data_IF_597659330933
#
_entry.id   IF_597659330933
#
_cell.length_a   1.000
_cell.length_b   1.000
_cell.length_c   1.000
_cell.angle_alpha   90.00
_cell.angle_beta   90.00
_cell.angle_gamma   90.00
#
_symmetry.space_group_name_H-M   'P 1'
#
loop_
_entity.id
_entity.type
_entity.pdbx_description
1 polymer ?
#
# COMPACT_ATOMS: atom_id res chain seq x y z
N UNK A 1 -4.39 7.80 -20.17
CA UNK A 1 -5.32 6.69 -19.32
C UNK A 1 -4.47 7.48 -17.82
N UNK A 2 -4.37 8.13 -17.21
CA UNK A 2 -3.61 8.21 -16.09
C UNK A 2 -4.67 7.53 -14.87
N UNK A 3 -4.06 7.10 -14.05
CA UNK A 3 -4.75 6.51 -12.52
C UNK A 3 -4.89 8.11 -11.35
N UNK A 4 -6.00 8.24 -11.40
CA UNK A 4 -6.24 8.92 -10.25
C UNK A 4 -5.92 8.38 -9.02
N UNK A 5 -4.29 8.85 -8.59
CA UNK A 5 -3.86 8.69 -7.23
C UNK A 5 -4.85 8.55 -6.26
N UNK A 6 -6.02 9.71 -6.00
CA UNK A 6 -6.69 9.35 -5.02
C UNK A 6 -7.65 8.53 -4.73
N UNK A 7 -7.94 7.74 -5.89
CA UNK A 7 -8.79 6.69 -6.44
C UNK A 7 -8.45 5.91 -6.98
N UNK A 8 -7.29 5.00 -6.03
CA UNK A 8 -6.19 3.74 -7.01
C UNK A 8 -7.79 3.00 -6.85
N UNK A 9 -8.52 2.28 -6.44
CA UNK A 9 -9.76 1.47 -6.61
C UNK A 9 -10.34 1.39 -7.10
N UNK A 10 -11.12 2.50 -7.18
CA UNK A 10 -12.13 3.17 -8.52
C UNK A 10 -11.20 2.90 -10.04
N UNK A 11 -10.53 3.78 -9.75
CA UNK A 11 -9.12 3.34 -11.09
C UNK A 11 -8.88 2.00 -11.55
N UNK A 12 -8.90 0.97 -10.96
CA UNK A 12 -8.45 -0.09 -10.89
C UNK A 12 -9.77 -0.87 -11.21
N UNK A 13 -11.01 -0.37 -10.93
CA UNK A 13 -12.28 -1.26 -11.42
C UNK A 13 -12.74 -1.03 -12.86
N UNK A 14 -12.48 0.67 -12.90
CA UNK A 14 -12.88 1.27 -14.15
C UNK A 14 -11.89 0.80 -15.44
N UNK A 15 -10.45 0.28 -15.34
CA UNK A 15 -10.05 -0.27 -16.11
C UNK A 15 -10.10 -1.35 -16.46
N UNK A 16 -10.72 -2.25 -15.29
CA UNK A 16 -11.13 -3.57 -15.79
C UNK A 16 -12.42 -4.20 -16.31
N UNK A 17 -12.82 -3.03 -16.28
CA UNK A 17 -14.74 -2.43 -16.72
C UNK A 17 -13.83 -2.42 -18.29
N UNK A 18 -13.17 -1.08 -18.91
CA UNK A 18 -12.89 -1.14 -20.09
C UNK A 18 -12.25 -2.30 -20.49
N UNK A 19 -11.50 -3.13 -19.85
CA UNK A 19 -10.80 -3.98 -20.52
C UNK A 19 -11.97 -4.91 -20.84
N UNK A 20 -12.49 -5.70 -20.30
CA UNK A 20 -13.71 -6.10 -20.04
C UNK A 20 -14.79 -5.33 -21.68
N UNK A 21 -15.04 -4.67 -21.91
CA UNK A 21 -15.27 -3.93 -22.75
C UNK A 21 -14.55 -4.06 -24.11
N UNK A 22 -13.17 -3.80 -24.14
CA UNK A 22 -12.77 -3.80 -25.27
C UNK A 22 -12.49 -5.29 -25.46
N UNK A 23 -12.37 -6.29 -24.77
CA UNK A 23 -12.67 -7.76 -25.23
C UNK A 23 -13.41 -8.91 -25.06
N UNK A 24 -14.77 -8.13 -25.23
CA UNK A 24 -16.05 -8.78 -25.10
C UNK A 24 -15.76 -9.40 -23.92
N UNK A 25 -15.35 -8.60 -22.73
CA UNK A 25 -15.82 -9.98 -21.52
C UNK A 25 -16.41 -9.53 -20.21
N UNK A 26 -17.26 -8.63 -20.46
CA UNK A 26 -17.96 -7.44 -19.43
C UNK A 26 -18.35 -8.80 -17.94
N UNK A 27 -18.91 -9.23 -18.53
CA UNK A 27 -19.40 -10.57 -17.51
C UNK A 27 -18.16 -10.99 -16.44
N UNK A 28 -16.66 -11.50 -17.07
CA UNK A 28 -15.55 -11.63 -16.25
C UNK A 28 -15.24 -10.67 -15.44
N UNK A 29 -14.87 -9.38 -15.97
CA UNK A 29 -14.94 -7.87 -15.82
C UNK A 29 -15.38 -7.75 -14.31
N UNK A 30 -17.24 -7.71 -14.74
CA UNK A 30 -17.86 -7.78 -13.30
C UNK A 30 -17.81 -8.47 -11.92
N UNK A 31 -17.56 -10.12 -12.35
CA UNK A 31 -17.38 -10.91 -11.18
C UNK A 31 -15.97 -10.60 -10.83
N UNK A 32 -15.13 -10.29 -11.46
CA UNK A 32 -13.55 -10.06 -10.86
C UNK A 32 -13.63 -8.79 -9.70
N UNK A 33 -14.58 -7.57 -10.35
CA UNK A 33 -14.72 -6.63 -9.44
C UNK A 33 -15.55 -6.96 -8.05
N UNK A 34 -16.80 -7.83 -8.54
CA UNK A 34 -17.41 -8.05 -7.14
C UNK A 34 -17.16 -9.15 -6.57
N UNK A 35 -15.89 -9.94 -6.58
CA UNK A 35 -14.93 -10.89 -5.98
C UNK A 35 -14.04 -10.01 -5.20
N UNK A 36 -13.30 -8.72 -5.91
CA UNK A 36 -12.36 -7.90 -4.96
C UNK A 36 -13.27 -6.59 -3.88
N UNK A 37 -14.37 -6.88 -4.24
CA UNK A 37 -15.64 -6.02 -3.35
C UNK A 37 -15.87 -6.56 -1.84
N UNK A 38 -16.02 -8.58 -2.53
CA UNK A 38 -16.36 -9.08 -1.41
C UNK A 38 -15.29 -9.40 -0.31
N UNK A 39 -14.04 -9.68 -0.85
CA UNK A 39 -13.07 -9.51 0.02
C UNK A 39 -12.30 -8.45 0.74
N UNK A 40 -12.89 -7.06 0.31
CA UNK A 40 -12.46 -5.77 0.70
C UNK A 40 -13.28 -5.67 1.98
N UNK A 41 -14.66 -5.74 1.59
CA UNK A 41 -15.43 -5.95 2.68
C UNK A 41 -15.03 -6.75 4.00
N UNK A 42 -15.01 -8.10 3.32
CA UNK A 42 -14.35 -8.66 4.88
C UNK A 42 -13.66 -8.31 5.36
N UNK A 43 -12.23 -7.81 5.00
CA UNK A 43 -11.35 -7.70 5.43
C UNK A 43 -11.48 -5.81 6.39
N UNK A 44 -12.43 -5.10 6.30
CA UNK A 44 -12.48 -3.71 6.82
C UNK A 44 -13.09 -3.74 7.73
N UNK A 45 -13.76 -4.26 8.16
CA UNK A 45 -13.68 -3.89 9.97
C UNK A 45 -12.86 -4.87 10.92
N UNK A 46 -12.08 -5.54 10.34
CA UNK A 46 -10.88 -5.95 11.28
C UNK A 46 -9.94 -4.97 10.86
N UNK A 47 -9.38 -4.54 10.15
CA UNK A 47 -8.59 -3.61 9.84
C UNK A 47 -8.41 -2.43 10.65
N UNK A 48 -10.03 -1.84 10.74
CA UNK A 48 -10.61 -0.72 11.33
C UNK A 48 -10.43 -0.90 12.68
N UNK A 49 -10.04 -2.36 13.46
CA UNK A 49 -9.63 -2.57 14.41
C UNK A 49 -8.59 -3.15 15.09
N UNK A 50 -7.77 -3.41 13.88
CA UNK A 50 -6.15 -3.71 14.31
C UNK A 50 -5.32 -3.21 14.73
N UNK A 51 -5.24 -1.69 14.68
CA UNK A 51 -4.46 -0.85 15.00
C UNK A 51 -3.88 0.09 13.77
N UNK A 52 -2.77 0.63 14.49
CA UNK A 52 -1.58 1.77 13.20
C UNK A 52 -1.32 0.94 12.61
N UNK A 53 -1.36 1.41 10.79
CA UNK A 53 -0.28 0.40 9.73
C UNK A 53 0.52 1.50 9.43
N UNK A 54 1.46 1.47 8.99
CA UNK A 54 2.65 2.39 8.51
C UNK A 54 3.16 1.21 7.09
N UNK A 55 2.72 2.04 5.61
CA UNK A 55 3.18 1.31 4.60
C UNK A 55 4.44 2.25 3.84
N UNK A 56 5.57 1.18 3.95
CA UNK A 56 7.14 1.38 3.63
C UNK A 56 7.71 0.95 2.40
N UNK A 57 7.93 1.44 1.16
CA UNK A 57 9.13 0.73 0.10
C UNK A 57 10.17 0.81 0.85
N UNK A 58 10.90 0.13 0.61
CA UNK A 58 12.39 -0.45 0.95
C UNK A 58 12.88 -0.26 -0.21
N UNK A 59 14.15 0.49 -0.73
CA UNK A 59 14.54 0.40 -2.04
C UNK A 59 16.41 0.77 -2.22
N UNK A 60 16.63 0.03 -2.53
CA UNK A 60 18.69 0.57 -2.32
C UNK A 60 19.07 1.11 -0.93
N UNK A 61 18.50 0.80 -0.10
CA UNK A 61 18.79 0.77 1.66
C UNK A 61 18.17 1.98 2.26
N UNK A 62 17.05 2.66 1.62
CA UNK A 62 16.45 3.57 1.95
C UNK A 62 14.95 3.20 2.11
N UNK A 63 14.22 3.90 2.95
CA UNK A 63 12.82 3.93 3.24
C UNK A 63 11.97 5.14 2.38
N UNK A 64 10.88 4.97 2.01
CA UNK A 64 9.89 5.41 1.74
C UNK A 64 8.78 5.46 2.53
N UNK A 65 8.30 6.30 2.89
CA UNK A 65 7.01 5.78 3.73
C UNK A 65 5.81 6.53 2.97
N UNK A 66 4.51 5.57 3.41
CA UNK A 66 3.25 6.19 2.40
C UNK A 66 2.04 6.91 3.67
N UNK A 67 1.47 8.11 3.28
CA UNK A 67 0.63 8.15 4.27
C UNK A 67 -0.69 7.57 3.45
N UNK A 68 -2.20 8.22 3.43
CA UNK A 68 -3.24 7.97 3.67
C UNK A 68 -3.23 8.60 2.22
N UNK A 69 -4.19 8.31 1.11
CA UNK A 69 -4.34 9.12 -0.50
C UNK A 69 -2.85 9.44 -1.51
N UNK A 70 -2.24 8.22 -1.00
CA UNK A 70 -0.77 8.09 -1.34
C UNK A 70 -0.89 6.93 -2.12
N UNK A 71 0.28 6.43 -3.35
CA UNK A 71 0.69 5.35 -4.51
C UNK A 71 0.33 4.47 -3.76
N UNK A 72 1.02 4.03 -2.30
CA UNK A 72 0.31 2.73 -1.58
C UNK A 72 -0.35 2.67 -0.62
N UNK A 73 -1.44 3.52 -0.78
CA UNK A 73 -2.56 3.91 0.02
C UNK A 73 -3.69 3.30 0.61
N UNK A 74 -3.41 2.00 -0.69
CA UNK A 74 -4.83 1.05 -0.74
C UNK A 74 -4.91 0.15 0.82
N UNK A 75 -4.12 -0.06 1.61
CA UNK A 75 -4.44 0.00 2.77
C UNK A 75 -5.00 0.23 3.90
N UNK A 76 -4.76 1.38 3.56
CA UNK A 76 -5.29 2.62 4.49
C UNK A 76 -6.70 2.99 3.64
N UNK A 77 -6.78 3.47 2.51
CA UNK A 77 -8.14 4.00 1.75
C UNK A 77 -9.18 2.95 1.62
N UNK A 78 -8.41 1.75 1.25
CA UNK A 78 -9.57 0.16 0.77
C UNK A 78 -9.62 -0.19 2.19
N UNK A 79 -8.73 -1.13 2.66
CA UNK A 79 -8.59 -1.90 3.66
C UNK A 79 -9.25 -1.45 5.09
N UNK A 80 -8.73 0.03 5.29
CA UNK A 80 -9.58 0.80 6.24
C UNK A 80 -8.59 0.60 7.66
N UNK A 81 -7.26 0.29 7.34
CA UNK A 81 -6.08 0.46 8.56
C UNK A 81 -5.87 2.01 8.81
N UNK A 82 -6.07 2.41 10.24
CA UNK A 82 -5.46 3.72 10.47
C UNK A 82 -4.30 4.03 10.34
N UNK A 83 -3.46 5.18 9.71
CA UNK A 83 -1.78 5.34 9.70
C UNK A 83 -1.35 5.65 10.88
N UNK A 84 -0.26 4.84 10.57
CA UNK A 84 0.89 5.67 11.93
C UNK A 84 1.48 7.31 11.65
N UNK A 85 1.39 7.31 10.22
CA UNK A 85 1.86 8.12 9.82
C UNK A 85 1.13 9.38 9.46
N UNK A 86 1.40 10.72 10.35
CA UNK A 86 0.80 11.88 9.93
C UNK A 86 1.34 12.60 9.20
N UNK A 87 0.90 13.12 7.74
CA UNK A 87 1.68 13.65 6.75
C UNK A 87 0.59 14.10 5.51
N UNK A 88 0.57 15.90 5.46
CA UNK A 88 -0.05 16.28 4.98
C UNK A 88 0.26 15.94 2.99
N UNK A 89 1.73 15.91 3.13
CA UNK A 89 2.49 15.36 1.73
C UNK A 89 1.99 13.94 1.16
N UNK A 90 0.91 14.53 -0.17
CA UNK A 90 0.50 13.42 -1.07
C UNK A 90 2.20 13.43 -2.28
N UNK A 91 3.16 13.17 -1.56
CA UNK A 91 4.51 12.60 -2.59
C UNK A 91 3.94 11.50 -3.45
N UNK A 92 4.25 11.33 -4.33
CA UNK A 92 3.78 9.67 -5.12
C UNK A 92 5.11 9.19 -4.70
N UNK A 93 6.39 9.56 -4.57
CA UNK A 93 7.92 9.11 -3.96
C UNK A 93 7.94 8.46 -2.43
N UNK A 94 6.42 9.19 -1.94
CA UNK A 94 6.59 8.56 -0.40
C UNK A 94 7.46 9.93 0.49
N UNK A 95 7.32 9.69 1.96
CA UNK A 95 7.79 10.20 2.94
C UNK A 95 9.29 10.14 2.96
N UNK A 96 11.13 9.89 2.80
CA UNK A 96 11.66 9.57 3.52
C UNK A 96 12.15 9.70 5.08
N UNK A 97 12.38 8.48 4.78
CA UNK A 97 12.53 8.09 7.10
C UNK A 97 13.86 7.63 7.16
N UNK A 98 14.44 7.70 8.27
CA UNK A 98 14.89 7.02 8.96
C UNK A 98 14.63 5.17 9.77
N UNK A 99 15.48 4.60 10.18
CA UNK A 99 14.97 3.83 10.81
C UNK A 99 14.53 3.82 12.54
N UNK A 100 14.96 5.22 12.70
CA UNK A 100 14.76 5.53 13.84
C UNK A 100 13.60 6.32 14.03
N UNK A 101 13.77 7.00 12.42
CA UNK A 101 12.05 8.02 12.57
C UNK A 101 10.88 6.62 12.50
N UNK A 102 11.33 5.74 11.57
CA UNK A 102 9.75 4.12 11.82
C UNK A 102 9.98 3.97 13.04
N UNK A 103 10.89 3.65 13.86
CA UNK A 103 11.06 3.20 15.51
C UNK A 103 9.86 4.23 16.20
N UNK A 104 10.35 5.60 16.12
CA UNK A 104 9.62 6.50 17.14
C UNK A 104 7.66 6.23 16.18
N UNK A 105 7.55 6.00 15.31
CA UNK A 105 6.13 5.79 14.94
C UNK A 105 5.43 4.99 15.40
N UNK A 106 5.71 3.73 16.03
CA UNK A 106 5.31 2.97 16.73
C UNK A 106 4.05 2.06 16.26
N UNK A 107 4.28 1.67 14.58
CA UNK A 107 3.25 1.32 14.44
C UNK A 107 2.53 -0.01 14.71
N UNK A 108 1.82 -0.85 14.86
CA UNK A 108 1.40 -1.84 15.74
C UNK A 108 1.28 -2.72 14.35
N UNK A 109 0.97 -2.35 12.56
CA UNK A 109 1.27 -3.05 11.89
C UNK A 109 2.72 -2.48 10.61
N UNK A 110 3.76 -2.89 10.07
CA UNK A 110 4.32 -2.35 9.46
C UNK A 110 4.93 -3.31 7.89
N UNK A 111 3.81 -2.89 7.10
CA UNK A 111 3.71 -2.73 5.72
C UNK A 111 5.30 -3.01 4.71
N UNK A 112 6.12 -4.00 4.72
CA UNK A 112 7.27 -3.47 3.67
C UNK A 112 6.95 -3.84 2.37
N UNK A 113 6.69 -3.17 1.37
CA UNK A 113 7.08 -3.68 -0.08
C UNK A 113 8.86 -3.38 -0.65
N UNK A 114 9.14 -4.80 -0.61
CA UNK A 114 11.27 -5.00 -0.89
C UNK A 114 10.95 -5.03 -2.76
N UNK A 115 11.21 -3.62 -3.14
CA UNK A 115 11.76 -3.22 -4.43
C UNK A 115 12.80 -4.16 -4.62
N UNK A 116 14.16 -4.16 -3.72
CA UNK A 116 15.06 -4.61 -4.56
C UNK A 116 15.45 -6.50 -4.92
N UNK A 117 14.34 -7.04 -3.79
CA UNK A 117 14.10 -8.56 -4.02
C UNK A 117 13.55 -8.83 -5.18
N UNK A 118 12.75 -7.87 -5.70
CA UNK A 118 12.11 -8.17 -7.11
C UNK A 118 13.26 -8.04 -8.18
N UNK A 119 14.47 -7.35 -7.95
CA UNK A 119 15.89 -6.84 -9.07
C UNK A 119 16.30 -7.99 -9.18
N UNK A 120 16.71 -9.27 -7.55
CA UNK A 120 17.30 -10.11 -7.92
C UNK A 120 19.11 -9.48 -7.34
N UNK A 121 18.99 -8.32 -7.00
CA UNK A 121 20.30 -8.35 -6.27
C UNK A 121 20.35 -8.46 -4.56
N UNK A 122 21.17 -9.54 -4.15
CA UNK A 122 21.26 -9.77 -2.96
C UNK A 122 21.43 -8.76 -1.58
N UNK A 123 20.41 -8.90 -0.88
CA UNK A 123 19.71 -7.69 -0.20
C UNK A 123 21.10 -7.30 0.93
N UNK A 124 21.25 -6.06 0.52
CA UNK A 124 22.31 -5.53 1.15
C UNK A 124 22.26 -5.10 2.99
N UNK A 125 21.01 -5.06 2.70
CA UNK A 125 19.88 -4.75 4.21
C UNK A 125 18.62 -5.35 4.12
N UNK A 126 18.58 -6.98 4.94
CA UNK A 126 17.08 -7.34 4.84
C UNK A 126 15.85 -6.28 5.62
N UNK A 127 14.82 -6.11 4.77
CA UNK A 127 13.72 -5.68 5.59
C UNK A 127 13.64 -5.90 7.27
N UNK A 128 13.83 -6.82 7.97
CA UNK A 128 14.31 -7.42 8.85
C UNK A 128 14.54 -6.39 10.01
N UNK A 129 15.50 -5.99 9.65
CA UNK A 129 16.77 -4.88 10.05
C UNK A 129 15.88 -3.83 10.39
N UNK A 130 14.86 -3.04 9.69
CA UNK A 130 13.94 -1.93 10.16
C UNK A 130 13.03 -2.28 11.39
N UNK A 131 12.85 -3.64 11.83
CA UNK A 131 12.56 -4.01 12.80
C UNK A 131 13.45 -4.12 13.68
N UNK A 132 14.93 -4.40 13.90
CA UNK A 132 15.92 -4.76 14.85
C UNK A 132 17.06 -3.30 15.08
N UNK A 133 16.36 -2.38 15.39
CA UNK A 133 17.04 -0.71 15.36
C UNK A 133 16.64 -0.89 16.74
N UNK A 134 18.06 -0.70 17.65
CA UNK A 134 17.84 -1.17 18.93
C UNK A 134 17.26 0.26 19.74
N UNK A 135 16.25 0.17 20.67
CA UNK A 135 16.00 1.20 21.40
C UNK A 135 16.68 1.69 21.94
#
# INVERSE_FOLDING_TARGET
MSVDQQDQLGSLKQRTLQLGELFDKQQQAQAAIDKLDAQIAAVKPQAAQAGRGLVVLFSGGKISAYAPKSRFSFVYDALGFASALQSDEKDVRGNKLTPEQVAKLNPDWLFVIDRDAATGRPNAVAPQKILTAPH
#
